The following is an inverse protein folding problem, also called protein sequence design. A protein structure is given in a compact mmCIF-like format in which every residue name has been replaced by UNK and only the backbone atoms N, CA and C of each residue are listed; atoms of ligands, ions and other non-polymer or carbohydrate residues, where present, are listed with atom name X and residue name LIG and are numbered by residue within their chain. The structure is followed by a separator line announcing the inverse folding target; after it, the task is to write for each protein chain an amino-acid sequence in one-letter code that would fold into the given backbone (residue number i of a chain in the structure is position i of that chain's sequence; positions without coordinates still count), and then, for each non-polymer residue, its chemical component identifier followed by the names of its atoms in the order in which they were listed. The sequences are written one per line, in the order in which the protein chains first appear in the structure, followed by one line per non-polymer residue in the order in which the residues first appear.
data_IF_198363605768
#
_entry.id   IF_198363605768
#
_cell.length_a   1.000
_cell.length_b   1.000
_cell.length_c   1.000
_cell.angle_alpha   90.00
_cell.angle_beta   90.00
_cell.angle_gamma   90.00
#
_symmetry.space_group_name_H-M   'P 1'
#
loop_
_entity.id
_entity.type
_entity.pdbx_description
1 polymer ?
#
# COMPACT_ATOMS: atom_id res chain seq x y z
N UNK A 1 29.34 15.91 -3.12
CA UNK A 1 28.23 15.08 -2.71
C UNK A 1 26.88 15.82 -2.37
N UNK A 2 26.15 15.31 -3.93
CA UNK A 2 25.12 16.16 -4.38
C UNK A 2 23.84 15.43 -3.08
N UNK A 3 23.32 16.12 -2.18
CA UNK A 3 22.47 16.02 -1.59
C UNK A 3 20.83 15.96 -2.92
N UNK A 4 20.34 15.33 -3.01
CA UNK A 4 19.24 15.42 -3.87
C UNK A 4 18.13 15.35 -2.71
N UNK A 5 17.37 16.56 -3.06
CA UNK A 5 16.03 16.63 -2.16
C UNK A 5 14.73 15.90 -3.06
N UNK A 6 14.63 15.43 -2.51
CA UNK A 6 13.22 14.39 -2.71
C UNK A 6 11.96 14.92 -2.84
N UNK A 7 11.32 14.93 -3.75
CA UNK A 7 10.11 15.51 -4.53
C UNK A 7 8.73 15.11 -2.91
N UNK A 8 7.72 15.55 -2.55
CA UNK A 8 6.91 14.89 -1.87
C UNK A 8 6.17 13.45 -2.14
N UNK A 9 6.49 13.60 -3.70
CA UNK A 9 5.55 12.19 -3.86
C UNK A 9 6.78 11.37 -3.86
N UNK A 10 7.70 11.34 -4.40
CA UNK A 10 8.98 10.54 -4.06
C UNK A 10 9.37 9.94 -2.70
N UNK A 11 8.65 10.80 -1.69
CA UNK A 11 8.74 10.89 -0.02
C UNK A 11 7.79 9.99 -0.03
N UNK A 12 6.80 10.27 -0.05
CA UNK A 12 5.65 9.10 0.49
C UNK A 12 6.08 7.76 -0.23
N UNK A 13 6.22 7.78 -1.77
CA UNK A 13 6.34 6.41 -1.74
C UNK A 13 7.43 5.69 -1.20
N UNK A 14 8.70 6.59 -0.64
CA UNK A 14 9.66 6.20 0.09
C UNK A 14 9.24 5.51 0.77
N UNK A 15 8.48 6.39 1.88
CA UNK A 15 7.71 5.88 3.14
C UNK A 15 6.21 4.78 2.54
N UNK A 16 5.62 4.89 2.07
CA UNK A 16 5.03 3.35 1.70
C UNK A 16 5.70 2.66 1.64
N UNK A 17 6.71 2.27 0.83
CA UNK A 17 7.79 1.51 0.82
C UNK A 17 8.68 0.49 1.93
N UNK A 18 8.96 1.44 2.93
CA UNK A 18 9.64 1.69 4.01
C UNK A 18 8.68 1.30 5.31
N UNK A 19 7.43 1.58 4.88
CA UNK A 19 6.67 0.88 5.68
C UNK A 19 6.42 -0.31 6.06
N UNK A 20 6.07 -0.79 4.54
CA UNK A 20 5.85 -2.39 4.25
C UNK A 20 7.06 -2.91 4.98
N UNK A 21 8.10 -2.51 4.26
CA UNK A 21 8.87 -3.21 5.39
C UNK A 21 9.69 -3.52 6.67
N UNK A 22 9.58 -2.60 7.11
CA UNK A 22 9.39 -2.20 8.99
C UNK A 22 8.29 -3.24 9.37
N UNK A 23 7.34 -3.26 8.87
CA UNK A 23 6.29 -4.16 9.03
C UNK A 23 6.02 -5.68 8.39
N UNK A 24 6.75 -5.98 8.13
CA UNK A 24 6.77 -7.26 7.10
C UNK A 24 5.82 -8.09 6.09
N UNK A 25 5.27 -6.70 5.57
CA UNK A 25 4.13 -6.17 4.47
C UNK A 25 4.73 -6.72 3.18
N UNK A 26 3.76 -6.27 2.07
CA UNK A 26 3.98 -6.41 1.06
C UNK A 26 2.84 -5.55 0.23
N UNK A 27 3.23 -4.92 -0.79
CA UNK A 27 2.33 -3.70 -1.46
C UNK A 27 1.56 -5.07 -2.52
N UNK A 28 0.24 -4.77 -2.78
CA UNK A 28 -0.50 -5.29 -3.48
C UNK A 28 0.28 -5.32 -5.16
N UNK A 29 0.28 -6.48 -5.76
CA UNK A 29 0.79 -6.65 -6.67
C UNK A 29 0.22 -5.92 -8.20
N UNK A 30 -0.82 -5.03 -8.46
CA UNK A 30 -1.62 -4.16 -9.07
C UNK A 30 -1.33 -3.06 -8.75
N UNK A 31 -0.52 -2.72 -7.73
CA UNK A 31 -0.48 -1.13 -7.15
C UNK A 31 1.50 -0.90 -7.02
N UNK A 32 1.57 0.70 -7.48
CA UNK A 32 2.47 1.13 -7.78
C UNK A 32 3.17 1.86 -6.49
N UNK A 33 4.13 2.19 -5.75
CA UNK A 33 4.73 3.45 -5.14
C UNK A 33 3.87 4.17 -5.18
N UNK A 34 4.69 4.50 -6.61
CA UNK A 34 4.70 6.09 -7.07
C UNK A 34 3.13 6.69 -7.64
N UNK A 35 2.53 6.03 -8.43
CA UNK A 35 1.06 5.76 -8.72
C UNK A 35 0.29 6.14 -7.26
N UNK A 36 0.72 5.19 -6.12
CA UNK A 36 -0.49 5.43 -5.09
C UNK A 36 0.15 6.98 -4.26
N UNK A 37 1.75 7.34 -4.67
CA UNK A 37 1.93 8.37 -3.68
C UNK A 37 0.99 10.00 -4.60
N UNK A 38 0.39 9.27 -5.84
CA UNK A 38 -0.06 10.66 -6.72
C UNK A 38 -1.46 10.60 -6.05
N UNK A 39 -1.91 10.04 -5.97
CA UNK A 39 -3.21 9.35 -5.13
C UNK A 39 -3.18 10.13 -3.80
N UNK A 40 -2.32 9.70 -3.07
CA UNK A 40 -2.60 10.30 -1.67
C UNK A 40 -1.86 12.12 -1.63
N UNK A 41 -1.08 12.08 -2.36
CA UNK A 41 -1.37 13.67 -2.44
C UNK A 41 -2.88 14.61 -3.26
N UNK A 42 -3.43 13.76 -4.24
CA UNK A 42 -4.68 14.53 -4.88
C UNK A 42 -5.19 14.16 -3.82
N UNK A 43 -5.54 13.57 -3.50
CA UNK A 43 -6.54 13.25 -1.54
C UNK A 43 -6.41 14.01 -0.83
N UNK A 44 -5.08 14.25 0.00
CA UNK A 44 -4.35 15.06 0.75
C UNK A 44 -4.86 13.68 1.96
N UNK A 45 -4.67 12.29 1.81
CA UNK A 45 -4.91 11.39 2.71
C UNK A 45 -5.01 9.91 2.01
N UNK A 46 -5.72 9.19 2.73
CA UNK A 46 -5.91 7.79 2.10
C UNK A 46 -7.24 7.93 1.09
N UNK A 47 -6.73 7.32 -0.41
CA UNK A 47 -8.13 7.56 -1.20
C UNK A 47 -9.32 6.79 -1.14
N UNK A 48 -9.09 5.58 -0.15
CA UNK A 48 -10.34 5.37 -0.04
C UNK A 48 -11.11 5.39 1.21
N UNK A 49 -10.48 6.02 2.54
CA UNK A 49 -11.08 6.82 3.69
C UNK A 49 -10.80 8.09 3.92
N UNK A 50 -11.73 9.06 3.81
CA UNK A 50 -11.16 10.53 3.66
C UNK A 50 -11.23 10.77 5.09
N UNK A 51 -11.65 10.43 5.93
CA UNK A 51 -11.22 10.35 7.34
C UNK A 51 -9.88 10.68 7.54
N UNK A 52 -8.84 9.83 7.04
CA UNK A 52 -7.34 9.48 7.60
C UNK A 52 -6.69 9.98 6.25
N UNK A 53 -6.05 11.15 7.16
CA UNK A 53 -5.20 12.16 5.71
C UNK A 53 -3.69 12.18 5.98
N UNK A 54 -3.02 10.58 6.03
CA UNK A 54 -2.08 10.09 5.86
C UNK A 54 -2.32 8.86 5.07
N UNK A 55 -1.01 9.02 4.70
CA UNK A 55 -0.61 7.28 4.43
C UNK A 55 0.87 7.08 3.99
N UNK A 56 1.65 5.89 4.86
CA UNK A 56 0.75 4.99 5.37
C UNK A 56 0.04 5.39 7.29
N UNK A 57 -1.44 4.81 6.84
CA UNK A 57 -2.07 5.36 8.20
C UNK A 57 -1.82 4.73 9.39
N UNK A 58 -2.33 4.76 10.21
CA UNK A 58 -1.77 4.46 12.09
C UNK A 58 -2.80 3.45 12.21
N UNK A 59 -3.80 3.45 11.09
CA UNK A 59 -5.05 1.68 11.29
C UNK A 59 -4.14 0.78 10.24
N UNK A 60 -3.33 0.84 9.44
CA UNK A 60 -3.04 0.15 8.28
C UNK A 60 -3.13 -1.22 9.36
N UNK A 61 -2.17 -1.68 10.02
CA UNK A 61 -1.91 -2.33 10.85
C UNK A 61 -3.41 -3.30 11.57
N UNK A 62 -4.16 -2.63 12.21
CA UNK A 62 -5.95 -3.28 12.41
C UNK A 62 -6.38 -3.56 11.49
N UNK A 63 -6.51 -2.52 10.13
CA UNK A 63 -7.38 -3.66 9.37
C UNK A 63 -6.37 -5.03 8.59
N UNK A 64 -4.88 -4.76 8.80
CA UNK A 64 -4.54 -5.96 8.07
C UNK A 64 -4.89 -7.43 9.01
N UNK A 65 -5.03 -7.23 10.63
CA UNK A 65 -5.68 -8.30 11.33
C UNK A 65 -6.98 -8.89 11.28
N UNK A 66 -8.08 -7.76 10.82
CA UNK A 66 -9.59 -8.30 10.04
C UNK A 66 -9.42 -8.83 8.98
N UNK A 67 -8.96 -8.11 7.63
CA UNK A 67 -9.17 -8.65 6.74
C UNK A 67 -7.82 -9.01 5.31
N UNK A 68 -6.82 -9.05 6.40
CA UNK A 68 -5.49 -9.79 5.60
C UNK A 68 -4.85 -8.45 4.81
N UNK A 69 -5.63 -7.39 4.68
CA UNK A 69 -4.74 -6.08 3.54
C UNK A 69 -5.34 -5.14 4.73
N UNK A 70 -5.09 -3.18 4.13
CA UNK A 70 -5.38 -2.16 4.32
C UNK A 70 -6.58 -2.19 3.70
N UNK A 71 -7.59 -0.82 4.12
CA UNK A 71 -8.98 -0.75 3.71
C UNK A 71 -8.36 -0.43 2.51
N UNK A 72 -7.95 0.37 1.93
CA UNK A 72 -7.48 0.98 1.22
C UNK A 72 -7.12 -0.31 -0.15
N UNK A 73 -6.75 -1.30 0.14
CA UNK A 73 -5.82 -2.21 -0.64
C UNK A 73 -4.54 -2.52 -1.10
N UNK A 74 -4.13 -1.05 -0.55
CA UNK A 74 -2.43 -0.97 -0.87
C UNK A 74 -1.54 -1.69 0.12
N UNK A 75 -1.64 -2.00 1.43
CA UNK A 75 -1.11 -2.94 2.30
C UNK A 75 -1.61 -4.07 2.26
N UNK A 76 -1.23 -5.52 1.97
CA UNK A 76 -1.25 -6.98 2.16
C UNK A 76 -0.23 -7.72 3.14
N UNK A 77 -1.17 -8.63 3.53
CA UNK A 77 0.13 -9.70 4.13
C UNK A 77 0.13 -11.24 3.28
N UNK A 78 1.10 -12.02 3.65
CA UNK A 78 1.30 -13.41 3.17
C UNK A 78 -0.08 -13.58 2.87
N UNK A 79 -1.03 -13.69 3.81
CA UNK A 79 -2.07 -14.60 3.42
C UNK A 79 -3.09 -13.75 2.56
N UNK A 80 -3.33 -12.92 2.74
CA UNK A 80 -3.88 -12.25 1.11
C UNK A 80 -2.91 -12.50 -0.18
N UNK A 81 -2.10 -12.60 -0.20
CA UNK A 81 -1.20 -13.01 -1.23
C UNK A 81 -1.57 -14.13 -1.59
N UNK A 82 -1.71 -15.39 -0.82
CA UNK A 82 -1.83 -16.89 -0.99
C UNK A 82 -3.47 -16.81 -1.43
N UNK A 83 -4.21 -16.00 -0.91
CA UNK A 83 -5.77 -16.48 -1.50
C UNK A 83 -5.89 -15.91 -3.29
N UNK A 84 -5.27 -14.60 -2.86
CA UNK A 84 -5.36 -13.64 -4.34
C UNK A 84 -4.39 -14.80 -5.47
N UNK A 85 -3.02 -15.00 -5.60
CA UNK A 85 -2.53 -15.90 -6.16
C UNK A 85 -3.34 -17.34 -6.99
N UNK A 86 -4.22 -17.95 -5.43
CA UNK A 86 -4.60 -19.07 -5.39
C UNK A 86 -5.93 -18.82 -6.88
N UNK A 87 -6.66 -17.98 -6.47
CA UNK A 87 -7.90 -17.25 -7.18
C UNK A 87 -7.04 -17.00 -8.68
N UNK A 88 -6.22 -16.43 -8.74
CA UNK A 88 -5.65 -15.86 -10.48
C UNK A 88 -5.18 -16.78 -10.67
N UNK A 89 -4.39 -18.33 -10.41
CA UNK A 89 -4.33 -19.51 -10.87
C UNK A 89 -6.13 -20.09 -11.44
N UNK A 90 -6.86 -20.00 -10.37
CA UNK A 90 -8.15 -20.77 -11.21
C UNK A 90 -8.68 -20.01 -12.34
N UNK A 91 -8.40 -18.38 -12.66
CA UNK A 91 -9.01 -18.03 -13.59
C UNK A 91 -8.28 -18.32 -14.45
N UNK A 92 -6.99 -18.69 -15.05
CA UNK A 92 -5.78 -18.43 -16.06
C UNK A 92 -5.93 -20.10 -16.53
N UNK A 93 -6.88 -21.01 -15.92
CA UNK A 93 -7.59 -22.52 -16.45
C UNK A 93 -8.66 -23.20 -17.38
N UNK A 94 -8.93 -21.78 -17.93
CA UNK A 94 -10.25 -21.64 -18.36
C UNK A 94 -10.08 -21.26 -20.00
#
# INVERSE_FOLDING_TARGET
MTKQTLTDRETIAANIVKFAQDNNLQLHPGQEPLKWADLVLKNGGCPCVPSRSECPCKFVLEDLKEQNRCRCGLFVNDAYLKEYSALKARSKGK
#
